data_IF_974291231704
#
_entry.id   IF_974291231704
#
_cell.length_a   1.000
_cell.length_b   1.000
_cell.length_c   1.000
_cell.angle_alpha   90.00
_cell.angle_beta   90.00
_cell.angle_gamma   90.00
#
_symmetry.space_group_name_H-M   'P 1'
#
loop_
_entity.id
_entity.type
_entity.pdbx_description
1 polymer ?
#
# COMPACT_ATOMS: atom_id res chain seq x y z
N UNK A 1 -12.10 41.80 -41.13
CA UNK A 1 -11.81 40.58 -40.99
C UNK A 1 -10.57 40.30 -40.87
N UNK A 2 -9.90 38.72 -40.44
CA UNK A 2 -8.71 38.99 -40.57
C UNK A 2 -8.33 37.82 -41.47
N UNK A 3 -7.28 37.88 -41.76
CA UNK A 3 -6.57 36.64 -42.94
C UNK A 3 -6.28 35.54 -42.36
N UNK A 4 -6.55 34.55 -43.05
CA UNK A 4 -6.19 33.11 -42.89
C UNK A 4 -4.13 32.93 -43.09
N UNK A 5 -3.50 32.72 -41.78
CA UNK A 5 -2.02 32.72 -41.63
C UNK A 5 -1.44 32.18 -42.62
N UNK A 6 -1.63 31.02 -43.75
CA UNK A 6 -1.62 30.08 -44.88
C UNK A 6 -1.95 30.95 -46.28
N UNK A 7 -3.28 31.41 -46.12
CA UNK A 7 -3.92 32.03 -47.64
C UNK A 7 -3.85 33.50 -47.42
N UNK A 8 -3.13 34.46 -47.21
CA UNK A 8 -3.56 35.83 -46.64
C UNK A 8 -4.38 36.83 -47.88
N UNK A 9 -4.82 36.49 -48.97
CA UNK A 9 -5.88 36.30 -49.77
C UNK A 9 -7.36 36.17 -49.57
N UNK A 10 -7.71 35.26 -48.28
CA UNK A 10 -8.66 34.59 -48.00
C UNK A 10 -9.08 34.89 -46.56
N UNK A 11 -10.20 36.24 -46.55
CA UNK A 11 -10.99 36.28 -45.67
C UNK A 11 -11.39 35.33 -44.47
N UNK A 12 -11.30 35.21 -43.07
CA UNK A 12 -11.57 34.19 -42.11
C UNK A 12 -12.18 34.86 -40.82
N UNK A 13 -13.16 34.22 -40.03
CA UNK A 13 -13.98 34.48 -38.41
C UNK A 13 -13.55 33.63 -38.00
N UNK A 14 -12.70 32.67 -38.32
CA UNK A 14 -12.34 31.15 -37.59
C UNK A 14 -10.79 31.04 -37.04
N UNK A 15 -10.72 30.98 -35.89
CA UNK A 15 -9.37 30.97 -35.53
C UNK A 15 -9.13 29.55 -34.90
N UNK A 16 -7.86 29.46 -34.98
CA UNK A 16 -7.25 27.80 -34.25
C UNK A 16 -7.40 27.71 -32.61
N UNK A 17 -8.44 27.09 -31.81
CA UNK A 17 -8.45 26.75 -30.84
C UNK A 17 -7.46 26.01 -30.14
N UNK A 18 -6.57 26.05 -30.43
CA UNK A 18 -5.14 25.40 -29.99
C UNK A 18 -4.24 27.02 -29.72
N UNK A 19 -3.59 27.50 -31.33
CA UNK A 19 -2.63 28.38 -31.20
C UNK A 19 -3.39 30.07 -31.23
N UNK A 20 -4.81 30.11 -31.66
CA UNK A 20 -5.56 31.52 -32.08
C UNK A 20 -5.45 31.76 -33.31
N UNK A 21 -4.32 31.07 -34.26
CA UNK A 21 -4.14 31.76 -35.39
C UNK A 21 -5.69 31.94 -36.56
N UNK A 22 -5.62 32.75 -36.84
CA UNK A 22 -6.78 32.52 -37.94
C UNK A 22 -6.67 31.87 -39.20
N UNK A 23 -7.60 30.47 -39.65
CA UNK A 23 -7.66 29.67 -40.41
C UNK A 23 -9.40 29.59 -41.32
N UNK A 24 -8.74 29.37 -42.60
CA UNK A 24 -9.97 29.66 -43.49
C UNK A 24 -10.40 27.74 -44.03
N UNK A 25 -11.71 27.78 -44.41
CA UNK A 25 -11.83 26.45 -44.47
C UNK A 25 -11.09 25.77 -44.44
N UNK A 26 -10.09 25.62 -46.20
CA UNK A 26 -8.90 24.55 -45.87
C UNK A 26 -8.23 24.32 -45.15
N UNK A 27 -8.42 25.32 -44.50
CA UNK A 27 -6.73 24.79 -43.21
C UNK A 27 -7.40 24.64 -41.81
N UNK A 28 -8.99 24.28 -41.90
CA UNK A 28 -9.60 23.55 -40.76
C UNK A 28 -9.74 22.51 -40.74
N UNK A 29 -9.46 21.95 -39.65
CA UNK A 29 -9.27 20.32 -38.82
C UNK A 29 -10.25 20.31 -37.96
N UNK A 30 -11.43 19.99 -38.04
CA UNK A 30 -12.53 19.66 -36.74
C UNK A 30 -11.63 18.48 -36.17
N UNK A 31 -11.59 18.61 -34.75
CA UNK A 31 -11.59 17.88 -33.44
C UNK A 31 -12.98 17.94 -32.51
N UNK A 32 -13.13 17.14 -31.67
CA UNK A 32 -14.00 17.43 -30.08
C UNK A 32 -13.87 18.56 -29.52
N UNK A 33 -13.01 19.17 -29.81
CA UNK A 33 -12.58 20.30 -28.98
C UNK A 33 -12.71 22.02 -29.62
N UNK A 34 -12.93 21.84 -31.03
CA UNK A 34 -12.98 23.10 -31.98
C UNK A 34 -12.41 22.94 -32.92
N UNK A 35 -12.37 23.76 -34.13
CA UNK A 35 -11.07 23.80 -35.02
C UNK A 35 -9.74 23.97 -35.08
N UNK A 36 -9.23 23.31 -35.48
CA UNK A 36 -7.44 23.25 -34.78
C UNK A 36 -7.06 23.40 -36.55
N UNK A 37 -5.57 24.23 -37.07
CA UNK A 37 -4.64 24.79 -37.73
C UNK A 37 -4.00 22.66 -38.10
N UNK A 38 -3.75 22.98 -39.33
CA UNK A 38 -2.70 22.13 -39.73
C UNK A 38 -1.91 21.13 -38.81
N UNK A 39 -1.11 22.22 -38.12
CA UNK A 39 0.16 22.47 -37.35
C UNK A 39 -0.23 21.33 -36.18
N UNK A 40 -1.31 22.31 -35.42
CA UNK A 40 -1.54 22.22 -34.12
C UNK A 40 -2.95 20.30 -34.59
N UNK A 41 -3.46 20.33 -35.51
CA UNK A 41 -3.84 18.94 -36.00
C UNK A 41 -2.78 17.54 -35.60
N UNK A 42 -1.79 17.87 -36.59
CA UNK A 42 -0.97 16.74 -36.68
C UNK A 42 -0.32 16.41 -34.88
N UNK A 43 -0.02 17.54 -34.05
CA UNK A 43 0.29 17.22 -32.85
C UNK A 43 -0.21 15.76 -32.22
N UNK A 44 -0.02 14.87 -31.80
CA UNK A 44 -0.30 13.81 -31.18
C UNK A 44 0.04 14.33 -29.45
N UNK A 45 -1.50 15.00 -28.93
CA UNK A 45 -2.15 15.04 -27.66
C UNK A 45 -1.13 13.52 -27.02
N UNK A 46 -0.28 13.58 -26.43
CA UNK A 46 -0.18 12.19 -25.48
C UNK A 46 -1.26 12.44 -24.14
N UNK A 47 -2.42 11.62 -24.11
CA UNK A 47 -3.23 11.70 -23.47
C UNK A 47 -3.04 10.50 -22.59
N UNK A 48 -2.37 11.43 -21.39
CA UNK A 48 -1.74 9.93 -20.49
C UNK A 48 -3.04 10.04 -19.73
N UNK A 49 -3.20 8.26 -19.81
CA UNK A 49 -4.84 7.74 -19.62
C UNK A 49 -4.46 7.64 -17.52
N UNK A 50 -4.89 7.57 -17.01
CA UNK A 50 -4.84 7.54 -15.39
C UNK A 50 -4.27 6.09 -15.09
N UNK A 51 -4.50 5.13 -16.08
CA UNK A 51 -4.22 3.56 -16.12
C UNK A 51 -2.43 3.85 -16.77
N UNK A 52 -2.18 4.73 -17.30
CA UNK A 52 -0.19 4.90 -17.87
C UNK A 52 0.50 5.71 -16.49
N UNK A 53 0.07 6.29 -15.61
CA UNK A 53 0.32 6.68 -14.31
C UNK A 53 0.28 5.48 -12.83
N UNK A 54 -0.77 4.59 -13.28
CA UNK A 54 -0.61 3.53 -12.56
C UNK A 54 0.62 2.82 -12.75
N UNK A 55 1.77 2.83 -11.56
CA UNK A 55 2.56 2.06 -11.98
C UNK A 55 3.08 0.42 -11.66
N UNK A 56 2.39 -0.40 -13.06
CA UNK A 56 2.69 -1.67 -12.69
C UNK A 56 1.50 -2.27 -11.84
N UNK A 57 1.69 -3.82 -12.15
CA UNK A 57 0.95 -4.98 -11.72
C UNK A 57 0.97 -5.09 -10.16
N UNK A 58 0.18 -5.40 -8.62
CA UNK A 58 0.89 -5.54 -7.76
C UNK A 58 1.23 -6.93 -6.99
N UNK A 59 2.58 -6.85 -7.52
CA UNK A 59 3.43 -7.83 -7.53
C UNK A 59 4.00 -8.60 -6.68
N UNK A 60 3.82 -7.84 -5.44
CA UNK A 60 4.55 -7.96 -4.35
C UNK A 60 3.25 -8.25 -3.21
N UNK A 61 2.25 -7.58 -3.43
CA UNK A 61 0.69 -8.02 -2.95
C UNK A 61 0.76 -9.78 -3.21
N UNK A 62 0.64 -9.92 -4.70
CA UNK A 62 0.87 -11.47 -5.24
C UNK A 62 1.69 -12.43 -4.80
N UNK A 63 2.65 -12.03 -4.74
CA UNK A 63 3.75 -12.76 -4.28
C UNK A 63 3.76 -13.01 -2.70
N UNK A 64 2.80 -12.06 -1.68
CA UNK A 64 2.98 -12.39 -0.13
C UNK A 64 1.57 -13.31 -0.23
N UNK A 65 0.68 -13.08 -1.09
CA UNK A 65 -0.37 -13.88 -1.05
C UNK A 65 0.06 -14.92 -1.44
N UNK A 66 0.52 -15.70 -2.10
CA UNK A 66 0.67 -16.60 -2.63
C UNK A 66 1.54 -17.71 -1.74
N UNK A 67 2.78 -17.19 -1.07
CA UNK A 67 3.64 -17.52 -0.07
C UNK A 67 2.19 -17.51 1.15
N UNK A 68 1.39 -16.67 1.79
CA UNK A 68 0.73 -17.20 3.05
C UNK A 68 -0.43 -18.40 2.39
N UNK A 69 -0.51 -18.51 1.11
CA UNK A 69 -1.19 -19.83 0.63
C UNK A 69 -0.99 -20.89 0.67
N UNK A 70 1.13 -21.02 0.59
CA UNK A 70 1.73 -22.23 0.06
C UNK A 70 1.63 -22.63 1.86
N UNK A 71 2.22 -21.31 2.53
CA UNK A 71 2.23 -21.53 3.98
C UNK A 71 1.35 -22.66 4.56
N UNK A 72 0.07 -21.89 4.45
CA UNK A 72 -1.29 -22.37 5.03
C UNK A 72 -1.72 -23.80 4.60
N UNK A 73 -0.97 -24.57 3.19
CA UNK A 73 -1.02 -25.57 3.03
C UNK A 73 -0.09 -26.16 3.77
N UNK A 74 1.13 -25.80 3.49
CA UNK A 74 2.21 -26.33 4.49
C UNK A 74 2.06 -26.78 5.97
N UNK A 75 1.63 -25.76 6.78
CA UNK A 75 1.26 -26.01 8.10
C UNK A 75 -0.09 -26.50 8.46
N UNK A 76 -0.91 -27.19 7.81
CA UNK A 76 -2.28 -27.65 8.15
C UNK A 76 -2.93 -26.75 8.81
N UNK A 77 -3.06 -25.82 8.09
CA UNK A 77 -3.83 -24.35 8.40
C UNK A 77 -5.25 -24.49 8.07
N UNK A 78 -5.52 -25.38 7.67
CA UNK A 78 -7.01 -25.82 7.70
C UNK A 78 -7.84 -26.35 8.93
N UNK A 79 -6.79 -26.66 9.68
CA UNK A 79 -7.17 -27.63 11.06
C UNK A 79 -6.51 -26.47 12.18
N UNK A 80 -6.53 -25.24 11.66
CA UNK A 80 -6.03 -24.26 12.49
C UNK A 80 -4.57 -24.27 13.28
N UNK A 81 -3.88 -25.13 12.30
CA UNK A 81 -2.09 -24.97 12.29
C UNK A 81 -1.68 -25.94 12.73
N UNK A 82 -0.60 -26.85 12.50
CA UNK A 82 0.10 -28.44 13.30
C UNK A 82 1.67 -28.47 12.55
N UNK A 83 2.39 -28.95 13.40
CA UNK A 83 3.16 -29.76 12.91
C UNK A 83 4.61 -28.95 12.96
N UNK A 84 5.96 -29.83 13.13
CA UNK A 84 7.30 -28.93 12.96
C UNK A 84 7.23 -28.01 12.91
N UNK A 85 6.88 -27.40 11.28
CA UNK A 85 6.81 -25.84 10.74
C UNK A 85 6.10 -25.35 10.74
N UNK A 86 4.66 -25.94 11.29
CA UNK A 86 4.12 -24.73 12.43
C UNK A 86 4.60 -24.01 13.25
N UNK A 87 5.20 -24.86 14.33
CA UNK A 87 5.66 -25.07 15.96
C UNK A 87 7.03 -24.05 15.59
N UNK A 88 7.68 -24.07 14.33
CA UNK A 88 8.69 -23.24 14.29
C UNK A 88 8.64 -21.78 13.50
N UNK A 89 7.50 -21.49 13.15
CA UNK A 89 7.41 -20.72 12.28
C UNK A 89 6.68 -19.14 13.11
N UNK A 90 5.70 -20.08 14.47
CA UNK A 90 4.56 -19.20 15.23
C UNK A 90 5.90 -17.95 15.92
N UNK A 91 4.91 -16.84 15.88
CA UNK A 91 5.44 -15.91 16.86
C UNK A 91 5.51 -16.31 18.19
N UNK A 92 6.38 -16.47 18.84
CA UNK A 92 6.10 -16.70 20.42
C UNK A 92 7.46 -16.79 21.20
N UNK A 93 7.44 -15.28 23.04
CA UNK A 93 8.54 -14.83 23.09
C UNK A 93 8.95 -15.77 23.64
N UNK A 94 8.99 -17.02 24.37
CA UNK A 94 10.17 -17.63 25.00
C UNK A 94 10.98 -18.18 23.79
N UNK A 95 10.51 -18.78 22.71
CA UNK A 95 11.40 -19.28 21.46
C UNK A 95 12.56 -18.05 21.30
N UNK A 96 12.11 -17.06 21.30
CA UNK A 96 12.57 -15.64 20.83
C UNK A 96 14.19 -15.32 22.17
N UNK A 97 13.29 -15.31 23.27
CA UNK A 97 13.81 -15.19 24.62
C UNK A 97 15.23 -16.34 24.62
N UNK A 98 14.75 -17.70 24.97
CA UNK A 98 15.55 -18.63 25.48
C UNK A 98 16.56 -19.37 24.35
N UNK A 99 15.51 -18.98 22.57
CA UNK A 99 15.81 -20.04 21.57
C UNK A 99 16.89 -19.33 20.56
N UNK A 100 16.71 -18.03 20.84
CA UNK A 100 17.29 -16.50 19.88
C UNK A 100 16.73 -17.23 18.33
N UNK A 101 15.69 -17.78 18.12
CA UNK A 101 14.63 -17.91 16.91
C UNK A 101 14.13 -16.39 16.62
N UNK A 102 15.06 -15.49 16.11
CA UNK A 102 14.64 -14.22 15.69
C UNK A 102 13.70 -13.90 14.24
N UNK A 103 13.45 -15.28 13.46
CA UNK A 103 13.17 -15.20 12.25
C UNK A 103 11.83 -15.50 12.26
N UNK A 104 11.34 -15.38 14.06
CA UNK A 104 9.75 -15.52 14.20
C UNK A 104 8.83 -14.62 14.28
N UNK A 105 10.01 -13.02 14.27
CA UNK A 105 9.45 -12.00 14.19
C UNK A 105 8.75 -11.51 12.33
N UNK A 106 9.39 -12.56 11.47
CA UNK A 106 8.68 -11.93 10.26
C UNK A 106 8.13 -13.58 9.77
N UNK A 107 8.53 -14.54 10.18
CA UNK A 107 7.55 -15.84 9.80
C UNK A 107 6.06 -15.96 10.11
N UNK A 108 6.15 -15.41 11.52
CA UNK A 108 4.22 -15.41 12.09
C UNK A 108 3.68 -14.80 11.15
N UNK A 109 4.26 -14.08 10.33
CA UNK A 109 2.76 -13.02 9.67
C UNK A 109 2.83 -13.41 8.23
N UNK A 110 2.95 -15.01 8.03
CA UNK A 110 2.98 -15.85 6.70
C UNK A 110 2.07 -16.73 7.08
N UNK A 111 1.77 -17.15 8.47
CA UNK A 111 0.79 -18.16 9.03
C UNK A 111 -0.69 -17.82 8.90
N UNK A 112 -1.25 -18.89 9.19
CA UNK A 112 -3.26 -18.41 9.52
C UNK A 112 -3.39 -19.61 10.16
N UNK A 113 -4.17 -19.55 11.26
CA UNK A 113 -5.06 -20.35 12.34
C UNK A 113 -6.60 -20.41 11.54
N UNK A 114 -6.33 -21.08 10.10
CA UNK A 114 -7.92 -21.29 10.24
C UNK A 114 -8.12 -20.73 8.26
N UNK A 115 -9.36 -21.12 8.13
CA UNK A 115 -10.10 -20.29 6.38
C UNK A 115 -10.33 -18.98 6.49
N UNK A 116 -10.97 -18.90 7.52
CA UNK A 116 -11.33 -17.27 7.58
C UNK A 116 -10.68 -16.42 7.98
N UNK A 117 -9.23 -17.08 8.52
CA UNK A 117 -8.59 -16.04 9.43
C UNK A 117 -7.58 -15.79 7.37
N UNK A 118 -7.07 -16.65 6.93
CA UNK A 118 -6.63 -16.70 5.90
C UNK A 118 -7.19 -15.62 4.87
N UNK A 119 -8.51 -16.40 4.39
CA UNK A 119 -9.34 -15.66 3.98
C UNK A 119 -9.16 -14.25 3.90
N UNK A 120 -9.80 -13.24 4.75
CA UNK A 120 -10.18 -12.08 5.67
C UNK A 120 -8.78 -11.12 5.49
N UNK A 121 -7.99 -12.35 5.99
CA UNK A 121 -6.40 -11.33 5.97
C UNK A 121 -5.85 -11.23 3.99
N UNK A 122 -6.05 -12.11 2.91
CA UNK A 122 -5.78 -12.02 1.81
C UNK A 122 -6.69 -11.07 1.15
N UNK A 123 -7.99 -10.99 1.39
CA UNK A 123 -8.80 -9.74 0.96
C UNK A 123 -8.70 -8.88 1.03
N UNK A 124 -7.87 -8.32 2.42
CA UNK A 124 -7.96 -6.99 2.88
C UNK A 124 -6.51 -6.42 2.10
N UNK A 125 -5.72 -7.42 1.80
CA UNK A 125 -4.12 -7.43 0.95
C UNK A 125 -4.25 -7.14 -0.16
N UNK A 126 -5.15 -8.12 -0.38
CA UNK A 126 -5.66 -7.90 -2.09
C UNK A 126 -6.48 -5.86 -1.78
N UNK A 127 -7.11 -5.66 -1.58
CA UNK A 127 -7.89 -4.78 -1.39
C UNK A 127 -6.59 -3.59 -1.37
N UNK A 128 -5.90 -3.46 -0.47
CA UNK A 128 -5.28 -2.63 -0.07
C UNK A 128 -3.38 -2.24 -0.86
N UNK A 129 -3.26 -3.84 -1.15
CA UNK A 129 -2.04 -3.88 -2.21
C UNK A 129 -2.26 -3.03 -3.78
N UNK A 130 -3.69 -3.53 -4.08
CA UNK A 130 -4.09 -2.92 -5.35
C UNK A 130 -3.95 -1.71 -5.24
N UNK A 131 -4.44 -0.55 -4.15
CA UNK A 131 -4.70 0.44 -3.98
C UNK A 131 -3.00 0.76 -3.71
N UNK A 132 -2.21 0.57 -3.26
CA UNK A 132 -0.93 1.41 -2.44
C UNK A 132 -0.33 1.12 -3.56
N UNK A 133 0.50 -0.07 -3.92
CA UNK A 133 1.18 -1.07 -4.63
C UNK A 133 1.58 0.20 -5.37
N UNK A 134 0.66 0.70 -6.57
CA UNK A 134 0.51 0.86 -7.87
C UNK A 134 1.17 2.52 -7.70
N UNK A 135 0.91 3.20 -6.60
CA UNK A 135 1.00 4.52 -6.16
C UNK A 135 2.28 4.58 -5.11
N UNK A 136 2.56 3.50 -4.84
CA UNK A 136 3.84 3.60 -3.77
C UNK A 136 5.49 2.96 -5.06
N UNK A 137 5.19 2.05 -5.29
CA UNK A 137 6.03 1.30 -6.30
C UNK A 137 6.19 0.05 -5.58
N UNK A 138 6.91 -1.16 -6.09
CA UNK A 138 7.02 -2.45 -5.37
C UNK A 138 7.45 -2.01 -4.08
N UNK A 139 8.83 -1.15 -4.63
CA UNK A 139 9.75 -1.29 -3.40
C UNK A 139 9.33 -0.82 -2.01
N UNK A 140 8.79 0.35 -1.90
CA UNK A 140 8.47 1.14 -1.07
C UNK A 140 7.16 0.21 -0.22
N UNK A 141 6.57 -0.14 -1.08
CA UNK A 141 5.05 -1.17 -1.13
C UNK A 141 5.70 -2.37 -0.06
N UNK A 142 6.67 -2.89 -0.29
CA UNK A 142 7.32 -3.54 0.24
C UNK A 142 8.08 -3.98 1.81
N UNK A 143 8.84 -2.57 1.75
CA UNK A 143 9.51 -1.86 2.57
C UNK A 143 8.06 -1.65 3.95
N UNK A 144 7.28 -0.92 3.71
CA UNK A 144 6.09 -0.90 4.30
C UNK A 144 5.56 -2.00 4.66
N UNK A 145 5.24 -2.75 3.70
CA UNK A 145 4.59 -4.10 4.65
C UNK A 145 5.82 -4.83 5.90
N UNK A 146 6.58 -5.02 5.28
CA UNK A 146 7.26 -5.74 6.32
C UNK A 146 8.31 -4.77 7.62
N UNK A 147 8.13 -3.28 7.55
CA UNK A 147 8.24 -2.62 8.66
C UNK A 147 6.77 -2.75 9.33
N UNK A 148 6.34 -2.63 8.65
CA UNK A 148 4.38 -2.82 9.61
C UNK A 148 3.90 -4.21 10.29
N UNK A 149 4.58 -5.21 9.31
CA UNK A 149 4.65 -6.76 10.29
C UNK A 149 5.44 -6.56 11.73
N UNK A 150 7.12 -6.19 11.61
CA UNK A 150 7.22 -6.09 12.32
C UNK A 150 7.33 -5.10 13.30
N UNK A 151 6.24 -3.96 13.27
CA UNK A 151 5.76 -3.00 13.97
C UNK A 151 4.43 -4.14 15.09
N UNK A 152 4.09 -5.16 14.22
CA UNK A 152 2.64 -5.74 14.63
C UNK A 152 3.36 -7.10 15.53
N UNK A 153 4.69 -7.41 14.99
CA UNK A 153 5.19 -8.26 15.79
C UNK A 153 5.74 -7.93 17.17
N UNK A 154 6.41 -6.68 17.09
CA UNK A 154 6.80 -6.00 18.53
C UNK A 154 6.01 -5.54 19.17
N UNK A 155 4.65 -5.06 18.81
CA UNK A 155 3.40 -4.40 19.33
C UNK A 155 2.39 -6.20 20.21
N UNK A 156 2.88 -7.12 19.52
CA UNK A 156 2.00 -8.43 19.89
C UNK A 156 2.89 -8.74 21.36
N UNK A 157 4.23 -9.06 21.30
CA UNK A 157 4.85 -9.27 22.12
C UNK A 157 5.18 -8.08 23.05
N UNK A 158 4.67 -7.04 23.39
CA UNK A 158 4.82 -6.52 24.42
C UNK A 158 3.23 -6.21 24.94
N UNK A 159 2.16 -6.88 24.45
CA UNK A 159 1.20 -7.14 25.29
C UNK A 159 0.98 -8.60 25.65
N UNK A 160 1.44 -9.62 25.24
CA UNK A 160 1.57 -11.04 25.73
C UNK A 160 2.47 -12.03 25.07
N UNK A 161 3.60 -12.08 25.55
CA UNK A 161 4.94 -13.28 24.84
C UNK A 161 4.68 -14.33 25.04
N UNK A 162 3.43 -14.47 26.29
CA UNK A 162 3.11 -16.33 26.13
C UNK A 162 2.35 -16.59 25.59
N UNK A 163 1.30 -15.92 24.42
CA UNK A 163 0.74 -16.59 23.25
C UNK A 163 1.08 -16.33 22.16
N UNK A 164 0.54 -17.74 21.29
CA UNK A 164 1.18 -17.64 19.97
C UNK A 164 0.60 -16.87 19.28
N UNK A 165 1.21 -15.69 18.18
CA UNK A 165 0.63 -15.06 17.63
C UNK A 165 1.26 -15.32 16.22
N UNK A 166 -0.40 -15.88 15.38
CA UNK A 166 0.03 -15.62 13.93
C UNK A 166 -1.12 -14.51 12.91
N UNK A 167 -0.45 -14.62 11.58
CA UNK A 167 -1.07 -13.93 10.54
C UNK A 167 -0.49 -12.66 9.94
N UNK A 168 -0.82 -12.32 9.07
CA UNK A 168 -0.43 -11.01 8.29
C UNK A 168 -1.22 -9.63 8.58
N UNK A 169 -2.17 -9.90 9.35
CA UNK A 169 -3.05 -8.72 10.19
C UNK A 169 -2.07 -7.25 10.98
N UNK A 170 -1.18 -7.91 11.09
CA UNK A 170 -0.42 -6.36 11.79
C UNK A 170 -0.04 -5.92 10.40
N UNK A 171 0.75 -6.02 9.14
CA UNK A 171 1.11 -5.79 8.31
C UNK A 171 -0.08 -5.08 7.63
N UNK A 172 -1.73 -5.85 7.08
CA UNK A 172 -2.14 -5.23 6.53
C UNK A 172 -2.93 -4.08 7.43
N UNK A 173 -2.88 -3.89 9.08
CA UNK A 173 -3.06 -2.50 9.26
C UNK A 173 -2.32 -1.37 9.16
N UNK A 174 -1.23 -1.65 9.36
CA UNK A 174 -0.37 -0.86 8.48
C UNK A 174 -0.51 -0.22 6.88
N UNK A 175 -0.85 -0.94 6.52
CA UNK A 175 -1.01 -0.51 5.17
C UNK A 175 -2.40 0.06 5.06
N UNK A 176 -3.38 -0.03 6.14
CA UNK A 176 -4.91 0.72 6.34
C UNK A 176 -4.24 1.68 7.04
N UNK A 177 -3.07 2.17 8.03
CA UNK A 177 -2.67 3.22 8.25
C UNK A 177 -1.79 4.22 7.60
N UNK A 178 -1.15 3.99 6.57
CA UNK A 178 -0.79 4.38 5.52
C UNK A 178 -1.36 4.82 3.91
N UNK A 179 -2.54 4.30 4.11
CA UNK A 179 -3.51 4.92 3.20
C UNK A 179 -4.20 5.80 3.83
N UNK A 180 -4.73 5.42 5.13
CA UNK A 180 -5.53 7.18 5.73
C UNK A 180 -4.38 8.46 5.96
N UNK A 181 -2.95 8.05 5.77
CA UNK A 181 -2.25 9.09 6.16
C UNK A 181 -2.54 9.67 4.81
N UNK A 182 -1.95 9.06 3.30
CA UNK A 182 -2.08 9.12 2.01
C UNK A 182 -3.46 9.88 1.76
N UNK A 183 -4.23 9.35 2.16
CA UNK A 183 -5.54 10.24 2.16
C UNK A 183 -5.74 11.52 2.82
N UNK A 184 -5.32 11.79 3.66
CA UNK A 184 -4.89 13.36 4.63
C UNK A 184 -4.01 13.61 3.89
N UNK A 185 -2.49 13.32 3.27
CA UNK A 185 -2.10 14.08 2.52
C UNK A 185 -2.67 14.71 1.56
N UNK A 186 -3.73 14.15 1.01
CA UNK A 186 -4.31 14.90 -0.27
C UNK A 186 -5.53 15.75 0.43
N UNK A 187 -6.05 16.02 1.35
CA UNK A 187 -7.07 16.82 1.79
C UNK A 187 -7.87 15.83 2.21
N UNK A 188 -8.08 14.61 2.03
CA UNK A 188 -9.17 13.64 2.54
C UNK A 188 -9.24 13.74 3.93
N UNK A 189 -10.27 13.70 4.61
CA UNK A 189 -10.36 13.08 5.75
C UNK A 189 -10.68 11.50 5.35
N UNK A 190 -9.98 10.91 6.26
CA UNK A 190 -9.92 9.51 6.19
C UNK A 190 -10.74 8.57 6.84
N UNK A 191 -11.85 8.99 7.98
CA UNK A 191 -12.98 8.81 8.89
C UNK A 191 -13.89 9.23 7.90
N UNK A 192 -14.45 10.15 7.06
CA UNK A 192 -15.27 9.89 5.94
C UNK A 192 -14.96 9.17 4.69
N UNK A 193 -14.19 7.72 5.00
CA UNK A 193 -14.26 7.26 3.72
C UNK A 193 -14.17 5.46 4.32
N UNK A 194 -14.45 4.81 3.30
CA UNK A 194 -14.39 3.30 3.49
C UNK A 194 -13.17 2.91 4.40
N UNK A 195 -11.37 3.71 4.28
CA UNK A 195 -10.54 3.25 4.91
C UNK A 195 -10.66 3.78 6.27
N UNK A 196 -11.56 4.55 6.35
CA UNK A 196 -11.80 4.99 8.04
C UNK A 196 -13.05 4.09 8.74
N UNK A 197 -13.57 3.48 7.81
CA UNK A 197 -14.61 2.90 8.03
C UNK A 197 -14.06 1.41 8.73
N UNK A 198 -13.41 0.79 7.79
CA UNK A 198 -12.06 -0.26 7.45
C UNK A 198 -11.47 -0.31 9.01
N UNK A 199 -10.63 0.60 9.20
CA UNK A 199 -10.00 0.46 10.51
C UNK A 199 -10.42 0.44 11.72
N UNK A 200 -11.71 1.06 11.85
CA UNK A 200 -12.92 1.35 13.12
C UNK A 200 -13.13 -0.21 13.13
N UNK A 201 -13.81 -0.91 12.29
CA UNK A 201 -14.32 -1.91 12.38
C UNK A 201 -13.61 -3.00 12.67
N UNK A 202 -12.13 -3.25 11.73
CA UNK A 202 -11.19 -3.88 12.21
C UNK A 202 -10.66 -4.30 13.44
N UNK A 203 -10.77 -3.09 13.86
CA UNK A 203 -10.36 -2.80 15.34
C UNK A 203 -11.17 -3.23 16.50
N UNK A 204 -12.50 -2.72 16.15
CA UNK A 204 -13.63 -3.57 16.94
C UNK A 204 -13.68 -4.86 16.87
N UNK A 205 -12.99 -5.52 15.91
CA UNK A 205 -13.24 -6.85 15.94
C UNK A 205 -12.08 -7.20 16.72
N UNK A 206 -10.69 -6.75 16.70
CA UNK A 206 -9.98 -7.04 16.99
C UNK A 206 -9.95 -6.92 18.90
N UNK A 207 -11.15 -6.61 19.28
CA UNK A 207 -11.64 -6.39 21.05
C UNK A 207 -12.50 -7.59 21.06
N UNK A 208 -13.29 -7.52 20.46
CA UNK A 208 -14.35 -8.43 20.54
C UNK A 208 -14.14 -10.26 20.32
N UNK A 209 -13.16 -10.44 19.03
CA UNK A 209 -12.96 -11.81 19.41
C UNK A 209 -11.77 -11.87 20.05
N UNK A 210 -11.89 -13.28 20.72
CA UNK A 210 -11.13 -13.97 21.61
C UNK A 210 -10.01 -14.47 20.55
N UNK A 211 -8.68 -14.72 20.68
CA UNK A 211 -7.67 -14.87 19.86
C UNK A 211 -6.68 -14.22 19.07
N UNK A 212 -7.25 -12.68 18.97
CA UNK A 212 -6.75 -11.82 18.13
C UNK A 212 -6.01 -10.73 18.49
N UNK A 213 -4.56 -11.23 18.25
CA UNK A 213 -3.36 -10.03 18.81
C UNK A 213 -4.28 -8.41 18.84
N UNK A 214 -4.81 -7.70 19.27
CA UNK A 214 -4.85 -6.69 19.56
C UNK A 214 -3.28 -5.91 19.93
N UNK A 215 -2.22 -5.90 20.59
CA UNK A 215 -1.20 -5.66 20.10
C UNK A 215 -0.58 -5.73 19.04
N UNK A 216 -0.63 -6.53 18.37
CA UNK A 216 -0.67 -6.79 16.98
C UNK A 216 -1.02 -6.13 15.70
N UNK A 217 -2.38 -5.47 15.89
CA UNK A 217 -3.09 -4.98 14.69
C UNK A 217 -2.49 -3.38 15.28
N UNK A 218 -2.41 -2.98 16.68
CA UNK A 218 -2.51 -1.23 17.09
C UNK A 218 -0.69 -1.27 17.01
N UNK A 219 0.29 -1.86 16.99
CA UNK A 219 1.66 -1.50 16.71
C UNK A 219 2.07 -1.78 15.15
N UNK A 220 1.47 -2.50 14.35
CA UNK A 220 1.06 -2.63 12.52
C UNK A 220 0.42 -0.90 12.06
N UNK A 221 -0.69 -0.64 12.89
CA UNK A 221 -1.20 0.63 12.63
C UNK A 221 -0.65 1.50 12.59
N UNK A 222 -0.18 2.01 14.31
CA UNK A 222 1.14 2.73 14.55
C UNK A 222 2.22 2.90 13.39
N UNK A 223 2.83 1.71 13.18
CA UNK A 223 3.95 1.80 12.15
C UNK A 223 3.65 1.92 10.71
N UNK A 224 2.57 1.31 10.15
CA UNK A 224 2.06 2.14 8.92
C UNK A 224 1.81 3.66 9.08
N UNK A 225 1.15 3.97 10.11
CA UNK A 225 1.03 5.98 10.16
C UNK A 225 2.48 6.18 10.14
N UNK A 226 3.30 5.93 10.48
CA UNK A 226 4.66 6.36 10.91
C UNK A 226 5.40 6.40 9.33
N UNK A 227 5.41 5.21 8.78
CA UNK A 227 6.19 4.97 7.44
C UNK A 227 5.33 5.66 6.22
N UNK A 228 4.17 5.83 6.13
CA UNK A 228 3.00 6.44 5.82
C UNK A 228 3.40 8.03 5.60
N UNK A 229 3.68 8.95 6.45
CA UNK A 229 4.18 10.00 6.90
C UNK A 229 5.81 10.27 6.54
N UNK A 230 6.10 9.43 7.03
CA UNK A 230 7.47 9.70 6.26
C UNK A 230 7.91 9.35 4.71
N UNK A 231 6.92 8.88 4.30
CA UNK A 231 6.43 8.61 2.47
C UNK A 231 6.48 10.00 2.27
N UNK A 232 5.43 10.45 3.07
CA UNK A 232 4.57 12.28 2.57
C UNK A 232 5.87 12.75 2.41
N UNK A 233 6.48 12.74 3.45
CA UNK A 233 7.27 13.97 3.88
C UNK A 233 8.82 13.89 2.95
N UNK A 234 9.33 12.70 2.68
CA UNK A 234 10.18 12.11 1.55
C UNK A 234 9.98 12.99 0.86
N UNK A 235 8.65 12.72 -0.05
CA UNK A 235 7.75 12.89 -1.40
C UNK A 235 7.94 14.83 -1.43
N UNK A 236 7.93 15.36 -0.93
CA UNK A 236 7.93 16.66 -0.31
C UNK A 236 8.88 17.50 -0.52
N UNK A 237 9.97 16.75 0.38
CA UNK A 237 11.81 17.49 0.32
C UNK A 237 11.99 16.57 -0.84
N UNK A 238 11.53 16.05 -1.50
CA UNK A 238 12.10 15.36 -3.32
C UNK A 238 12.98 14.12 -2.31
N UNK A 239 13.15 13.68 -1.48
CA UNK A 239 14.58 13.11 -0.88
C UNK A 239 13.68 11.36 -1.13
N UNK A 240 14.20 10.64 -1.80
CA UNK A 240 13.17 9.30 -1.65
C UNK A 240 14.45 8.05 -0.90
N UNK A 241 16.05 8.77 -0.56
CA UNK A 241 16.19 8.02 0.42
C UNK A 241 15.37 7.78 1.52
N UNK A 242 15.22 9.18 2.28
CA UNK A 242 14.25 9.16 2.91
C UNK A 242 13.23 8.39 4.20
N UNK A 243 12.43 7.87 2.75
CA UNK A 243 11.53 6.42 3.06
C UNK A 243 12.14 5.53 3.18
N UNK A 244 13.44 4.88 2.85
CA UNK A 244 13.65 3.63 3.29
C UNK A 244 14.75 3.78 4.48
N UNK A 245 15.21 4.77 4.76
CA UNK A 245 15.89 5.06 5.94
C UNK A 245 14.97 5.40 7.29
N UNK A 246 13.75 5.50 7.26
CA UNK A 246 12.68 5.66 8.22
C UNK A 246 12.32 4.24 8.31
N UNK A 247 12.41 3.14 7.21
CA UNK A 247 11.49 1.70 7.73
C UNK A 247 12.62 1.18 8.31
N UNK A 248 14.25 1.09 7.88
CA UNK A 248 15.23 1.00 8.25
C UNK A 248 15.20 1.04 9.45
N UNK A 249 14.99 2.05 10.04
CA UNK A 249 15.29 2.43 11.56
C UNK A 249 14.05 2.07 12.39
N UNK A 250 12.57 2.03 11.80
CA UNK A 250 11.66 1.94 12.83
C UNK A 250 11.50 0.03 12.52
N UNK A 251 12.13 -0.32 11.83
CA UNK A 251 12.36 -1.85 11.67
C UNK A 251 13.30 -2.25 12.61
N UNK A 252 14.55 -1.53 12.91
CA UNK A 252 15.13 -2.20 13.74
C UNK A 252 14.92 -1.54 14.94
N UNK A 253 14.59 -0.94 15.46
CA UNK A 253 13.49 -0.39 16.81
C UNK A 253 12.43 -1.37 17.10
N UNK A 254 11.72 -1.79 16.10
CA UNK A 254 10.81 -3.10 16.28
C UNK A 254 11.35 -4.46 16.27
N UNK A 255 12.13 -4.64 15.71
CA UNK A 255 13.32 -5.77 16.21
C UNK A 255 14.02 -6.01 17.59
N UNK A 256 14.80 -4.98 17.73
CA UNK A 256 15.00 -4.80 19.56
C UNK A 256 14.23 -4.85 20.14
N UNK A 257 13.46 -3.91 20.03
CA UNK A 257 11.90 -3.93 20.85
C UNK A 257 11.10 -5.36 20.65
N UNK A 258 11.03 -6.23 20.06
CA UNK A 258 10.49 -7.30 20.10
C UNK A 258 10.85 -8.52 20.58
N UNK A 259 12.66 -8.06 20.59
CA UNK A 259 13.25 -9.05 21.15
C UNK A 259 13.40 -9.20 22.81
N UNK A 260 13.49 -7.16 23.17
CA UNK A 260 13.44 -7.38 24.30
C UNK A 260 12.00 -7.76 25.18
N UNK A 261 11.11 -7.30 24.27
CA UNK A 261 10.01 -7.72 25.04
C UNK A 261 8.87 -9.47 25.21
N UNK A 262 10.45 -10.20 24.39
CA UNK A 262 9.91 -11.59 24.35
C UNK A 262 10.51 -12.68 25.56
N UNK A 263 11.47 -11.26 26.66
CA UNK A 263 11.76 -11.60 27.98
C UNK A 263 11.75 -10.80 28.80
#
# INVERSE_FOLDING_TARGET
>A
MATCYRHPSRETGVSCSSCGRPICPDCMTPTPVGMRCPECARQRTQVQTVRSTTRGEPRVTIAIIIACAVLFIGTNGFSGGSGTLWNDLVLYGPAIHFGHDYWRLVSAGFLHAGPIHILFNMYLLWILGNMLEPVLGSGRFAALYFTSLLCGSFGALLVDDMSVTVGASGAVFGLMGAAAVELRSRGINPFKTDIGLLIIFNLVLSFVLSHVSVGGHIGGLIGGVIVGAAFDIADRQRMPWLAYASCLVLSAIAVFGGIAAAG
#
